data_IF_916751768888
#
_entry.id   IF_916751768888
#
_cell.length_a   1.000
_cell.length_b   1.000
_cell.length_c   1.000
_cell.angle_alpha   90.00
_cell.angle_beta   90.00
_cell.angle_gamma   90.00
#
_symmetry.space_group_name_H-M   'P 1'
#
loop_
_entity.id
_entity.type
_entity.pdbx_description
1 polymer ?
#
# COMPACT_ATOMS: atom_id res chain seq x y z
N UNK A 1 -15.12 34.73 -12.23
CA UNK A 1 -16.03 34.13 -12.33
C UNK A 1 -16.18 32.53 -13.22
N UNK A 2 -16.42 31.78 -13.18
CA UNK A 2 -16.88 30.61 -13.56
C UNK A 2 -17.53 29.65 -12.62
N UNK A 3 -19.02 29.12 -12.64
CA UNK A 3 -19.55 28.87 -11.57
C UNK A 3 -19.97 27.54 -12.23
N UNK A 4 -19.76 26.43 -11.86
CA UNK A 4 -20.66 25.08 -12.63
C UNK A 4 -21.76 24.69 -11.11
N UNK A 5 -22.71 24.38 -11.82
CA UNK A 5 -23.76 23.84 -11.34
C UNK A 5 -23.76 22.37 -11.25
N UNK A 6 -23.48 21.71 -10.66
CA UNK A 6 -23.90 20.33 -10.68
C UNK A 6 -25.41 20.21 -10.55
N UNK A 7 -26.41 19.34 -11.33
CA UNK A 7 -27.54 19.17 -11.49
C UNK A 7 -27.74 17.79 -10.81
N UNK A 8 -28.61 17.14 -9.91
CA UNK A 8 -28.98 16.33 -9.59
C UNK A 8 -29.91 15.51 -10.62
N UNK A 9 -29.83 14.69 -11.23
CA UNK A 9 -31.21 13.96 -12.27
C UNK A 9 -31.83 12.83 -11.44
N UNK A 10 -33.26 12.99 -10.52
CA UNK A 10 -33.68 12.01 -10.24
C UNK A 10 -34.53 11.82 -10.96
N UNK A 11 -34.03 9.94 -11.54
CA UNK A 11 -34.74 9.22 -12.62
C UNK A 11 -36.28 9.02 -12.06
N UNK A 12 -37.28 9.49 -12.30
CA UNK A 12 -38.91 9.11 -11.79
C UNK A 12 -39.12 8.12 -12.93
N UNK A 13 -40.03 7.06 -11.98
CA UNK A 13 -40.67 5.93 -12.56
C UNK A 13 -41.82 6.34 -13.23
N UNK A 14 -41.66 5.41 -14.59
CA UNK A 14 -42.81 5.72 -15.48
C UNK A 14 -43.14 3.96 -15.61
N UNK A 15 -44.65 3.84 -15.85
CA UNK A 15 -44.86 2.86 -16.01
C UNK A 15 -45.13 2.46 -17.36
N UNK A 16 -45.19 1.37 -17.39
CA UNK A 16 -45.52 0.42 -19.33
C UNK A 16 -45.51 -1.05 -18.91
N UNK A 17 -46.61 -0.33 -19.64
CA UNK A 17 -47.51 -1.97 -20.33
C UNK A 17 -47.25 -2.99 -21.14
N UNK A 18 -47.85 -4.19 -20.20
CA UNK A 18 -47.85 -5.46 -20.90
C UNK A 18 -47.91 -5.51 -22.50
N UNK A 19 -46.81 -5.95 -23.36
CA UNK A 19 -46.95 -6.27 -24.96
C UNK A 19 -46.19 -7.72 -24.73
N UNK A 20 -47.10 -8.68 -24.87
CA UNK A 20 -46.82 -10.11 -25.48
C UNK A 20 -46.19 -10.02 -26.74
N UNK A 21 -44.90 -10.58 -26.79
CA UNK A 21 -44.44 -10.77 -27.99
C UNK A 21 -43.55 -12.27 -28.59
N UNK A 22 -44.79 -13.27 -28.90
CA UNK A 22 -44.23 -14.27 -29.30
C UNK A 22 -43.17 -14.36 -30.15
N UNK A 23 -41.60 -14.94 -30.37
CA UNK A 23 -40.67 -15.02 -31.02
C UNK A 23 -40.15 -16.51 -31.25
N UNK A 24 -40.49 -16.76 -32.39
CA UNK A 24 -40.03 -18.43 -33.15
C UNK A 24 -38.41 -18.83 -32.48
N UNK A 25 -38.19 -19.75 -32.16
CA UNK A 25 -37.17 -20.35 -32.34
C UNK A 25 -36.13 -20.78 -33.18
N UNK A 26 -35.71 -20.29 -33.61
CA UNK A 26 -34.94 -20.97 -35.30
C UNK A 26 -33.43 -21.53 -34.75
N UNK A 27 -33.52 -22.43 -34.28
CA UNK A 27 -32.32 -23.64 -34.31
C UNK A 27 -31.41 -23.58 -35.63
N UNK A 28 -30.41 -23.36 -35.12
CA UNK A 28 -29.59 -24.03 -36.16
C UNK A 28 -29.31 -25.40 -36.35
N UNK A 29 -29.08 -25.92 -37.31
CA UNK A 29 -28.77 -27.69 -37.62
C UNK A 29 -27.01 -27.38 -37.16
N UNK A 30 -26.30 -27.78 -36.05
CA UNK A 30 -25.37 -27.97 -36.90
C UNK A 30 -25.10 -29.33 -36.55
N UNK A 31 -24.16 -29.77 -37.57
CA UNK A 31 -23.52 -30.55 -38.89
C UNK A 31 -22.25 -31.20 -37.98
N UNK A 32 -22.41 -32.37 -38.16
CA UNK A 32 -21.33 -33.38 -37.45
C UNK A 32 -20.29 -33.30 -38.36
N UNK A 33 -19.11 -32.58 -38.13
CA UNK A 33 -17.78 -32.63 -38.70
C UNK A 33 -16.78 -33.17 -37.59
N UNK A 34 -16.63 -34.20 -37.89
CA UNK A 34 -15.60 -35.00 -37.18
C UNK A 34 -14.57 -34.11 -37.88
N UNK A 35 -12.97 -34.63 -36.53
CA UNK A 35 -11.75 -34.01 -36.76
C UNK A 35 -11.59 -32.49 -36.86
N UNK A 36 -11.32 -32.27 -35.33
CA UNK A 36 -10.93 -31.07 -35.52
C UNK A 36 -9.31 -31.68 -34.02
N UNK A 37 -8.54 -31.66 -35.00
CA UNK A 37 -6.71 -31.74 -34.54
C UNK A 37 -6.47 -30.59 -32.92
N UNK A 38 -6.25 -31.83 -32.00
CA UNK A 38 -5.05 -30.85 -31.06
C UNK A 38 -4.35 -30.63 -31.12
N UNK A 39 -3.93 -29.22 -30.88
CA UNK A 39 -2.40 -28.89 -30.77
C UNK A 39 -1.61 -29.85 -29.95
N UNK A 40 -0.54 -30.51 -30.46
CA UNK A 40 0.64 -31.59 -29.67
C UNK A 40 1.69 -30.50 -29.06
N UNK A 41 1.33 -30.28 -28.08
CA UNK A 41 2.54 -29.55 -27.91
C UNK A 41 2.43 -29.51 -25.90
N UNK A 42 2.74 -30.94 -25.55
CA UNK A 42 2.73 -31.11 -24.04
C UNK A 42 2.52 -31.93 -23.83
N UNK A 43 3.25 -33.26 -24.71
CA UNK A 43 3.74 -34.39 -24.27
C UNK A 43 5.43 -34.82 -24.82
N UNK A 44 6.02 -34.04 -24.79
CA UNK A 44 7.29 -34.49 -24.83
C UNK A 44 8.62 -34.40 -23.90
N UNK A 45 8.10 -34.15 -23.19
CA UNK A 45 9.32 -33.73 -21.72
C UNK A 45 8.74 -34.76 -20.75
N UNK A 46 7.66 -35.84 -20.80
CA UNK A 46 7.78 -36.48 -19.86
C UNK A 46 8.38 -38.08 -19.78
N UNK A 47 9.26 -38.11 -20.76
CA UNK A 47 9.94 -39.37 -21.02
C UNK A 47 11.67 -39.32 -20.84
N UNK A 48 12.23 -39.03 -19.82
CA UNK A 48 13.48 -39.67 -20.06
C UNK A 48 13.71 -40.06 -18.46
N UNK A 49 14.23 -40.83 -17.61
CA UNK A 49 14.19 -41.46 -15.94
C UNK A 49 15.29 -41.62 -15.89
N UNK A 50 16.07 -41.22 -14.50
CA UNK A 50 17.48 -41.44 -13.54
C UNK A 50 17.95 -40.47 -13.78
N UNK A 51 18.68 -40.00 -12.48
CA UNK A 51 19.55 -38.87 -12.28
C UNK A 51 18.78 -37.82 -10.82
N UNK A 52 19.02 -39.04 -9.52
CA UNK A 52 18.79 -38.66 -8.37
C UNK A 52 19.98 -37.64 -8.08
N UNK A 53 20.19 -36.37 -7.85
CA UNK A 53 20.90 -35.72 -7.32
C UNK A 53 20.02 -34.36 -6.55
N UNK A 54 20.25 -33.97 -5.69
CA UNK A 54 19.77 -32.93 -4.24
C UNK A 54 19.61 -31.77 -5.27
N UNK A 55 18.20 -31.13 -4.77
CA UNK A 55 17.76 -29.82 -5.11
C UNK A 55 18.85 -29.05 -4.10
N UNK A 56 19.68 -28.77 -4.38
CA UNK A 56 20.49 -27.61 -3.64
C UNK A 56 20.29 -25.94 -4.18
N UNK A 57 19.74 -24.74 -3.69
CA UNK A 57 19.06 -23.87 -4.18
C UNK A 57 20.16 -23.04 -5.16
N UNK A 58 20.24 -22.90 -6.36
CA UNK A 58 21.28 -22.45 -7.20
C UNK A 58 20.48 -20.81 -7.30
N UNK A 59 21.70 -20.29 -6.09
CA UNK A 59 22.13 -19.00 -6.31
C UNK A 59 23.01 -18.80 -6.92
N UNK A 60 22.70 -18.08 -8.24
CA UNK A 60 23.32 -17.67 -9.53
C UNK A 60 24.18 -16.69 -8.32
N UNK A 61 25.31 -16.86 -7.92
CA UNK A 61 26.84 -16.50 -7.40
C UNK A 61 27.05 -16.26 -8.51
N UNK A 62 27.37 -14.52 -9.35
CA UNK A 62 28.14 -14.37 -10.16
C UNK A 62 29.25 -14.05 -9.30
N UNK A 63 29.68 -14.87 -9.22
CA UNK A 63 32.02 -14.65 -8.54
C UNK A 63 32.36 -13.98 -9.52
N UNK A 64 32.23 -12.51 -10.05
CA UNK A 64 33.36 -11.51 -10.58
C UNK A 64 34.25 -11.74 -9.93
N UNK A 65 35.15 -11.99 -9.83
CA UNK A 65 36.48 -12.16 -9.10
C UNK A 65 37.13 -11.10 -10.21
N UNK A 66 37.35 -10.11 -9.65
CA UNK A 66 38.12 -9.02 -10.06
C UNK A 66 39.34 -8.88 -10.21
N UNK A 67 40.49 -9.62 -11.72
CA UNK A 67 42.04 -9.91 -11.76
C UNK A 67 42.02 -8.16 -12.08
N UNK A 68 42.10 -8.10 -10.84
CA UNK A 68 43.90 -6.43 -10.68
C UNK A 68 45.04 -6.80 -10.80
N UNK A 69 45.55 -6.72 -11.59
CA UNK A 69 47.30 -6.73 -11.93
C UNK A 69 47.80 -6.12 -11.20
N UNK A 70 48.37 -6.48 -10.11
CA UNK A 70 49.01 -5.81 -9.12
C UNK A 70 50.83 -5.57 -9.73
N UNK A 71 50.96 -4.10 -9.79
CA UNK A 71 51.96 -3.85 -10.17
C UNK A 71 52.30 -2.38 -8.99
N UNK A 72 52.64 -3.13 -7.70
CA UNK A 72 53.31 -2.14 -6.86
C UNK A 72 53.74 -1.21 -6.50
N UNK A 73 53.43 -0.15 -5.60
CA UNK A 73 54.30 0.46 -4.96
C UNK A 73 53.90 1.18 -3.55
N UNK A 74 54.14 1.10 -2.72
CA UNK A 74 54.30 1.36 -1.03
C UNK A 74 53.17 2.99 -0.75
N UNK A 75 52.05 2.94 -0.79
CA UNK A 75 51.06 3.52 0.69
C UNK A 75 50.02 3.03 0.82
N UNK A 76 50.04 2.50 1.85
CA UNK A 76 50.46 2.17 3.33
C UNK A 76 48.81 2.19 4.74
N UNK A 77 48.13 1.29 4.60
CA UNK A 77 46.93 0.67 5.13
C UNK A 77 45.67 1.35 4.86
N UNK A 78 45.99 2.71 5.31
CA UNK A 78 44.64 3.57 4.79
C UNK A 78 44.16 3.08 3.39
N UNK A 79 44.23 3.45 2.87
CA UNK A 79 43.99 3.15 0.96
C UNK A 79 43.48 1.36 0.71
N UNK A 80 43.86 0.71 1.53
CA UNK A 80 43.27 -1.05 1.67
C UNK A 80 41.96 -0.64 2.42
N UNK A 81 42.55 -0.16 4.04
CA UNK A 81 41.11 -0.08 4.34
C UNK A 81 40.11 0.95 3.70
N UNK A 82 40.35 1.93 3.04
CA UNK A 82 39.48 2.93 2.13
C UNK A 82 39.00 1.83 1.36
N UNK A 83 39.41 0.90 0.21
CA UNK A 83 39.07 0.20 -0.43
C UNK A 83 37.76 -1.18 -0.45
N UNK A 84 38.14 -1.13 1.26
CA UNK A 84 37.36 -2.62 1.89
C UNK A 84 36.24 -1.72 2.46
N UNK A 85 36.09 -0.79 2.92
CA UNK A 85 34.69 0.26 3.25
C UNK A 85 34.27 0.38 2.08
N UNK A 86 34.75 0.80 0.58
CA UNK A 86 34.02 1.15 -0.47
C UNK A 86 33.14 0.06 -0.96
N UNK A 87 34.57 -1.11 -0.81
CA UNK A 87 33.25 -2.38 -1.12
C UNK A 87 32.19 -3.11 -0.45
N UNK A 88 32.81 -2.93 1.12
CA UNK A 88 31.02 -3.25 2.35
C UNK A 88 30.13 -2.30 1.20
N UNK A 89 30.59 -1.01 1.37
CA UNK A 89 29.09 0.31 0.85
C UNK A 89 28.68 -0.60 -0.40
N UNK A 90 29.44 -0.72 -1.50
CA UNK A 90 28.93 -1.18 -2.88
C UNK A 90 27.84 -2.41 -2.49
N UNK A 91 27.91 -3.36 -1.71
CA UNK A 91 27.80 -4.46 -1.23
C UNK A 91 26.19 -4.33 -0.45
N UNK A 92 26.27 -3.42 -0.02
CA UNK A 92 25.20 -3.05 0.84
C UNK A 92 24.17 -2.50 -0.25
N UNK A 93 25.13 -1.31 -0.99
CA UNK A 93 23.85 -0.93 -2.29
C UNK A 93 23.72 -1.75 -3.25
N UNK A 94 24.09 -2.90 -3.55
CA UNK A 94 23.53 -4.13 -4.60
C UNK A 94 22.53 -5.08 -3.90
N UNK A 95 22.62 -4.95 -2.46
CA UNK A 95 21.63 -5.52 -1.79
C UNK A 95 20.35 -4.88 -1.29
N UNK A 96 20.31 -3.86 -0.76
CA UNK A 96 19.27 -2.13 -1.25
C UNK A 96 18.73 -2.08 -2.79
N UNK A 97 19.04 -2.16 -3.70
CA UNK A 97 18.99 -2.62 -5.10
C UNK A 97 18.03 -3.74 -5.23
N UNK A 98 18.54 -4.81 -4.82
CA UNK A 98 17.63 -6.50 -4.61
C UNK A 98 16.55 -5.91 -3.95
N UNK A 99 16.45 -4.91 -3.18
CA UNK A 99 15.36 -5.28 -2.02
C UNK A 99 14.24 -4.27 -2.70
N UNK A 100 14.63 -3.09 -3.25
CA UNK A 100 13.96 -2.48 -4.29
C UNK A 100 13.43 -3.15 -5.11
N UNK A 101 13.51 -3.61 -6.04
CA UNK A 101 13.06 -4.84 -7.02
C UNK A 101 12.20 -5.84 -6.24
N UNK A 102 12.76 -6.48 -5.19
CA UNK A 102 12.12 -7.64 -4.55
C UNK A 102 10.39 -6.54 -4.04
N UNK A 103 10.18 -5.90 -3.38
CA UNK A 103 9.36 -4.89 -2.95
C UNK A 103 8.52 -4.46 -4.12
N UNK A 104 9.09 -4.28 -4.68
CA UNK A 104 8.33 -3.83 -6.28
C UNK A 104 7.42 -5.01 -6.99
N UNK A 105 8.37 -6.18 -6.93
CA UNK A 105 7.38 -7.45 -7.19
C UNK A 105 6.86 -8.27 -6.46
N UNK A 106 6.70 -7.94 -5.27
CA UNK A 106 5.49 -8.39 -4.09
C UNK A 106 4.29 -7.23 -4.48
N UNK A 107 4.75 -6.05 -4.51
CA UNK A 107 3.51 -5.23 -4.75
C UNK A 107 2.49 -5.47 -5.81
N UNK A 108 3.35 -5.51 -6.90
CA UNK A 108 2.35 -6.00 -8.35
C UNK A 108 1.59 -7.18 -8.48
N UNK A 109 2.02 -8.21 -7.28
CA UNK A 109 1.82 -9.67 -7.16
C UNK A 109 0.62 -9.32 -6.10
N UNK A 110 0.22 -8.18 -4.63
CA UNK A 110 -0.44 -8.25 -4.28
C UNK A 110 -1.58 -7.05 -4.63
N UNK A 111 -1.06 -6.48 -5.84
CA UNK A 111 -2.41 -5.79 -6.70
C UNK A 111 -2.90 -7.09 -7.91
N UNK A 112 -2.58 -7.57 -8.31
CA UNK A 112 -3.00 -8.49 -8.76
C UNK A 112 -4.05 -9.76 -8.51
N UNK A 113 -3.51 -9.95 -6.97
CA UNK A 113 -4.39 -10.74 -6.02
C UNK A 113 -5.66 -9.97 -5.53
N UNK A 114 -5.36 -8.72 -5.48
CA UNK A 114 -6.61 -7.77 -5.03
C UNK A 114 -7.43 -7.87 -6.27
N UNK A 115 -6.86 -7.39 -7.54
CA UNK A 115 -8.03 -7.53 -8.56
C UNK A 115 -8.93 -9.38 -8.94
N UNK A 116 -7.82 -10.52 -9.00
CA UNK A 116 -8.06 -11.57 -9.00
C UNK A 116 -9.39 -11.97 -7.86
N UNK A 117 -8.99 -11.80 -6.61
CA UNK A 117 -9.95 -12.01 -5.59
C UNK A 117 -11.16 -11.54 -5.49
N UNK A 118 -11.14 -10.26 -5.80
CA UNK A 118 -12.24 -8.95 -5.82
C UNK A 118 -12.92 -9.72 -7.33
N UNK A 119 -12.49 -9.64 -8.04
CA UNK A 119 -13.31 -10.04 -9.70
C UNK A 119 -14.15 -11.96 -9.41
N UNK A 120 -13.66 -12.55 -9.03
CA UNK A 120 -13.83 -13.98 -8.30
C UNK A 120 -14.92 -13.99 -7.17
N UNK A 121 -14.87 -13.14 -6.46
CA UNK A 121 -15.58 -13.21 -5.46
C UNK A 121 -17.08 -12.45 -5.94
N UNK A 122 -16.68 -11.50 -6.28
CA UNK A 122 -18.22 -10.70 -7.14
C UNK A 122 -18.53 -11.79 -8.16
N UNK A 123 -18.19 -12.60 -9.16
CA UNK A 123 -18.48 -13.55 -9.98
C UNK A 123 -19.14 -14.59 -9.24
N UNK A 124 -18.54 -15.15 -7.86
CA UNK A 124 -19.09 -16.55 -7.76
C UNK A 124 -20.60 -15.63 -6.94
N UNK A 125 -20.57 -14.57 -6.06
CA UNK A 125 -22.00 -14.54 -5.30
C UNK A 125 -22.80 -14.14 -5.97
N UNK A 126 -22.37 -13.46 -7.87
CA UNK A 126 -23.83 -13.17 -8.53
C UNK A 126 -24.16 -14.16 -9.16
N UNK A 127 -23.27 -15.40 -9.10
CA UNK A 127 -23.77 -16.75 -10.02
C UNK A 127 -24.79 -17.75 -8.53
N UNK A 128 -24.02 -17.62 -7.56
CA UNK A 128 -24.76 -18.49 -6.77
C UNK A 128 -26.29 -17.43 -6.10
N UNK A 129 -26.18 -15.99 -6.42
CA UNK A 129 -27.84 -15.36 -6.51
C UNK A 129 -28.81 -15.74 -7.68
N UNK A 130 -27.84 -15.65 -8.93
CA UNK A 130 -28.82 -16.58 -9.96
C UNK A 130 -29.36 -17.69 -9.64
N UNK A 131 -28.10 -18.47 -8.99
CA UNK A 131 -28.77 -20.31 -8.80
C UNK A 131 -30.09 -20.10 -7.44
N UNK A 132 -29.76 -18.69 -6.54
CA UNK A 132 -30.75 -19.61 -6.11
C UNK A 132 -31.71 -18.93 -6.04
N UNK A 133 -31.87 -17.70 -6.96
CA UNK A 133 -32.83 -17.05 -8.06
C UNK A 133 -33.97 -17.86 -8.92
N UNK A 134 -33.00 -18.96 -9.82
CA UNK A 134 -33.47 -19.91 -10.33
C UNK A 134 -34.06 -21.14 -9.41
N UNK A 135 -33.77 -21.67 -8.71
CA UNK A 135 -34.13 -22.43 -7.36
C UNK A 135 -35.43 -21.84 -7.09
N UNK A 136 -35.77 -21.27 -6.68
CA UNK A 136 -36.91 -20.28 -6.73
C UNK A 136 -37.97 -20.42 -7.10
N UNK A 137 -37.86 -20.07 -8.52
CA UNK A 137 -38.97 -19.61 -9.45
C UNK A 137 -39.14 -21.42 -10.61
N UNK A 138 -38.33 -22.11 -10.41
CA UNK A 138 -38.46 -23.77 -11.03
C UNK A 138 -39.26 -23.92 -9.99
N UNK A 139 -40.42 -24.77 -9.98
CA UNK A 139 -41.60 -25.48 -9.99
C UNK A 139 -41.54 -26.63 -9.18
N UNK A 140 -41.81 -26.98 -8.14
CA UNK A 140 -42.01 -28.72 -8.36
C UNK A 140 -40.91 -29.46 -7.94
N UNK A 141 -40.38 -29.73 -6.90
CA UNK A 141 -39.40 -30.92 -6.40
C UNK A 141 -38.75 -31.92 -7.00
N UNK A 142 -37.68 -31.14 -7.98
CA UNK A 142 -36.83 -31.80 -8.43
C UNK A 142 -35.33 -32.23 -8.27
N UNK A 143 -34.79 -33.34 -8.67
CA UNK A 143 -32.60 -32.95 -8.41
C UNK A 143 -32.20 -31.73 -8.82
N UNK A 144 -32.82 -31.35 -10.05
CA UNK A 144 -32.45 -30.13 -10.12
C UNK A 144 -32.37 -28.69 -9.54
N UNK A 145 -33.41 -28.47 -8.68
CA UNK A 145 -33.63 -27.62 -7.54
C UNK A 145 -32.69 -27.66 -6.50
N UNK A 146 -32.60 -28.60 -5.97
CA UNK A 146 -31.75 -29.39 -4.85
C UNK A 146 -30.04 -29.21 -5.81
N UNK A 147 -29.91 -29.65 -6.72
CA UNK A 147 -28.70 -29.34 -6.78
C UNK A 147 -28.66 -27.47 -6.82
N UNK A 148 -29.46 -26.84 -7.63
CA UNK A 148 -28.85 -25.66 -7.19
C UNK A 148 -29.22 -24.98 -6.62
N UNK A 149 -29.79 -25.16 -5.42
CA UNK A 149 -29.52 -24.59 -3.96
C UNK A 149 -28.67 -25.05 -3.40
N UNK A 150 -28.02 -26.35 -3.63
CA UNK A 150 -26.87 -26.51 -2.79
C UNK A 150 -25.14 -25.91 -3.41
N UNK A 151 -25.27 -25.71 -5.16
CA UNK A 151 -24.42 -25.26 -5.33
C UNK A 151 -24.02 -23.74 -4.91
N UNK A 152 -25.29 -22.81 -5.17
CA UNK A 152 -25.73 -21.67 -4.20
C UNK A 152 -25.39 -21.36 -3.17
N UNK A 153 -25.46 -22.54 -2.33
CA UNK A 153 -25.16 -22.50 -0.95
C UNK A 153 -23.73 -22.45 -0.57
N UNK A 154 -23.01 -23.75 -1.25
CA UNK A 154 -21.56 -23.61 -1.48
C UNK A 154 -20.77 -22.59 -2.17
N UNK A 155 -21.32 -21.58 -2.94
CA UNK A 155 -20.74 -20.69 -3.51
C UNK A 155 -20.85 -19.52 -2.50
N UNK A 156 -21.75 -19.40 -1.56
CA UNK A 156 -21.79 -18.52 -0.57
C UNK A 156 -20.84 -18.55 0.44
N UNK A 157 -20.85 -19.79 0.76
CA UNK A 157 -19.89 -20.33 2.04
C UNK A 157 -18.31 -19.85 1.49
N UNK A 158 -18.04 -20.80 -0.13
CA UNK A 158 -17.23 -20.65 -0.48
C UNK A 158 -16.30 -19.14 -0.68
N UNK A 159 -17.67 -18.20 -0.63
CA UNK A 159 -17.52 -16.65 -0.73
C UNK A 159 -17.15 -15.87 0.89
N UNK A 160 -17.69 -16.75 1.68
CA UNK A 160 -17.54 -16.48 3.05
C UNK A 160 -15.98 -16.81 3.29
N UNK A 161 -15.90 -18.17 3.32
CA UNK A 161 -14.17 -18.29 3.59
C UNK A 161 -13.14 -17.29 2.83
N UNK A 162 -13.08 -17.06 1.82
CA UNK A 162 -12.43 -16.42 0.76
C UNK A 162 -12.60 -15.10 1.39
N UNK A 163 -13.34 -14.49 1.58
CA UNK A 163 -13.68 -12.94 2.14
C UNK A 163 -13.28 -12.75 3.95
N UNK A 164 -12.97 -14.37 4.67
CA UNK A 164 -12.22 -14.05 5.79
C UNK A 164 -10.70 -14.01 5.51
N UNK A 165 -10.23 -14.97 4.29
CA UNK A 165 -8.79 -15.06 4.63
C UNK A 165 -8.35 -13.69 3.83
N UNK A 166 -9.38 -12.85 2.62
CA UNK A 166 -8.88 -11.80 1.91
C UNK A 166 -9.27 -10.80 3.22
N UNK A 167 -9.88 -10.80 4.22
CA UNK A 167 -9.70 -9.36 4.91
C UNK A 167 -8.98 -9.93 6.21
N UNK A 168 -8.39 -11.12 6.27
CA UNK A 168 -7.05 -10.81 7.21
C UNK A 168 -6.10 -10.56 6.58
N UNK A 169 -5.50 -11.21 4.80
CA UNK A 169 -4.43 -10.84 4.28
C UNK A 169 -4.22 -9.44 3.50
N UNK A 170 -5.52 -8.38 3.51
CA UNK A 170 -5.70 -7.21 2.85
C UNK A 170 -4.93 -7.09 1.40
N UNK A 171 -4.87 -8.10 0.51
CA UNK A 171 -3.78 -7.64 -0.84
C UNK A 171 -3.67 -5.97 -0.60
N UNK A 172 -4.91 -5.35 -1.08
CA UNK A 172 -4.59 -3.72 -1.50
C UNK A 172 -3.91 -3.03 -0.35
N UNK A 173 -3.96 -3.36 0.85
CA UNK A 173 -3.03 -2.76 2.11
C UNK A 173 -1.71 -3.22 2.02
N UNK A 174 -1.67 -4.07 2.04
CA UNK A 174 -0.06 -4.91 2.07
C UNK A 174 0.80 -4.43 0.80
N UNK A 175 0.05 -4.30 -0.85
CA UNK A 175 0.32 -3.72 -1.80
C UNK A 175 0.99 -2.21 -1.68
N UNK A 176 0.61 -1.57 -0.82
CA UNK A 176 0.73 -0.09 -0.46
C UNK A 176 2.28 -0.46 0.35
N UNK A 177 1.91 -1.10 1.55
CA UNK A 177 2.93 -0.98 2.72
C UNK A 177 4.27 -1.49 2.07
N UNK A 178 4.22 -2.30 0.76
CA UNK A 178 5.07 -2.70 -0.01
C UNK A 178 5.94 -1.66 -0.76
N UNK A 179 4.68 -0.55 -1.79
CA UNK A 179 5.38 -0.21 -2.33
C UNK A 179 5.79 1.25 -1.55
N UNK A 180 5.65 1.31 -0.16
CA UNK A 180 6.36 2.31 0.57
C UNK A 180 7.57 1.81 0.57
N UNK A 181 8.03 0.87 0.96
CA UNK A 181 9.16 -0.05 1.55
C UNK A 181 10.20 0.66 0.24
N UNK A 182 9.62 -0.11 -0.85
CA UNK A 182 10.58 0.30 -1.90
C UNK A 182 11.02 1.76 -2.47
N UNK A 183 9.88 2.61 -2.14
CA UNK A 183 10.26 3.99 -1.23
C UNK A 183 11.49 4.07 -0.92
N UNK A 184 11.37 3.75 0.36
CA UNK A 184 12.20 3.89 1.04
C UNK A 184 13.49 3.33 0.95
N UNK A 185 13.69 1.75 0.50
CA UNK A 185 15.20 1.16 -0.07
C UNK A 185 15.63 1.90 -1.12
N UNK A 186 14.84 2.45 -1.62
CA UNK A 186 15.16 3.48 -2.90
C UNK A 186 15.62 4.73 -2.99
N UNK A 187 15.44 5.57 -1.64
CA UNK A 187 15.82 6.43 -0.85
C UNK A 187 17.34 6.00 -0.32
N UNK A 188 17.26 4.93 0.58
CA UNK A 188 18.77 4.80 0.68
C UNK A 188 19.70 4.14 0.16
N UNK A 189 19.73 3.70 -1.04
CA UNK A 189 20.11 3.50 -2.22
C UNK A 189 20.82 5.30 -2.99
N UNK A 190 19.94 5.87 -2.99
CA UNK A 190 20.40 7.41 -3.66
C UNK A 190 21.45 7.84 -2.31
N UNK A 191 21.05 7.27 -0.65
CA UNK A 191 21.74 8.00 0.33
C UNK A 191 23.53 7.32 -0.07
N UNK A 192 23.50 6.04 -0.08
CA UNK A 192 24.84 5.00 -0.08
C UNK A 192 25.19 5.36 -1.43
N UNK A 193 24.47 5.75 -2.74
CA UNK A 193 25.48 6.17 -4.07
C UNK A 193 25.92 7.80 -3.60
N UNK A 194 25.15 8.88 -2.93
CA UNK A 194 25.83 10.01 -2.48
C UNK A 194 26.90 10.00 -1.78
N UNK A 195 26.93 8.99 -0.43
CA UNK A 195 28.35 9.36 -0.03
C UNK A 195 29.41 8.28 -0.77
N UNK A 196 29.24 7.08 -1.35
CA UNK A 196 30.10 7.50 -2.62
C UNK A 196 30.99 8.04 -3.26
N UNK A 197 30.00 8.83 -3.37
CA UNK A 197 30.55 10.08 -4.88
C UNK A 197 31.21 11.38 -3.90
N UNK A 198 30.55 11.32 -2.63
CA UNK A 198 30.98 12.95 -2.05
C UNK A 198 31.87 12.54 -0.85
N UNK A 199 32.06 11.90 -0.46
CA UNK A 199 32.94 11.77 0.41
C UNK A 199 33.66 10.38 0.83
N UNK A 200 34.98 10.24 1.30
CA UNK A 200 35.60 8.96 1.69
C UNK A 200 34.95 8.11 2.72
N UNK A 201 34.54 6.69 1.79
CA UNK A 201 33.98 6.26 2.77
C UNK A 201 33.93 5.98 4.59
N UNK A 202 33.60 6.18 5.83
CA UNK A 202 34.05 5.72 6.89
C UNK A 202 32.93 4.31 7.14
N UNK A 203 34.26 3.77 8.88
CA UNK A 203 33.79 2.89 9.20
C UNK A 203 32.48 2.94 9.51
N UNK A 204 31.77 4.26 10.16
CA UNK A 204 30.96 4.79 10.30
C UNK A 204 29.62 4.48 9.38
N UNK A 205 29.59 5.11 8.35
CA UNK A 205 28.56 4.87 7.23
C UNK A 205 28.42 3.44 6.54
N UNK A 206 29.54 2.18 7.12
CA UNK A 206 28.69 1.33 6.76
C UNK A 206 27.93 0.56 7.53
N UNK A 207 28.52 1.15 8.87
CA UNK A 207 27.50 0.70 10.00
C UNK A 207 26.16 1.47 10.07
N UNK A 208 26.04 2.53 9.34
CA UNK A 208 24.72 3.44 9.72
C UNK A 208 23.69 2.80 8.18
N UNK A 209 24.77 2.66 7.01
CA UNK A 209 23.70 2.44 5.69
C UNK A 209 23.02 0.50 6.20
N UNK A 210 24.01 -0.32 7.04
CA UNK A 210 23.86 -1.75 7.57
C UNK A 210 22.52 -1.32 8.67
N UNK A 211 22.73 -0.66 9.74
CA UNK A 211 21.59 -0.35 10.51
C UNK A 211 20.17 -0.12 9.89
N UNK A 212 20.25 1.04 8.80
CA UNK A 212 19.26 0.95 8.11
C UNK A 212 18.72 0.00 7.07
N UNK A 213 19.09 -0.45 6.56
CA UNK A 213 18.70 -1.81 6.15
C UNK A 213 17.78 -2.88 6.84
N UNK A 214 18.73 -3.05 8.13
CA UNK A 214 18.08 -3.91 8.97
C UNK A 214 17.15 -3.27 9.93
N UNK A 215 16.88 -2.01 10.06
CA UNK A 215 15.61 -0.60 10.53
C UNK A 215 14.40 -1.61 9.36
N UNK A 216 14.63 -1.12 8.42
CA UNK A 216 13.85 -1.60 7.12
C UNK A 216 13.28 -2.59 6.73
N UNK A 217 14.22 -3.73 6.95
CA UNK A 217 13.65 -4.63 6.62
C UNK A 217 12.92 -5.59 7.79
N UNK A 218 13.17 -4.78 9.14
CA UNK A 218 12.01 -5.56 9.79
C UNK A 218 10.75 -4.14 10.27
N UNK A 219 11.05 -3.24 9.62
CA UNK A 219 9.84 -2.74 9.64
C UNK A 219 8.95 -2.78 8.62
N UNK A 220 9.27 -3.54 7.65
CA UNK A 220 8.63 -4.16 5.88
C UNK A 220 8.74 -5.65 6.05
N UNK A 221 8.41 -6.17 7.10
CA UNK A 221 8.11 -8.41 6.97
C UNK A 221 8.47 -8.54 6.09
N UNK A 222 8.32 -9.11 5.00
CA UNK A 222 7.52 -9.96 3.71
C UNK A 222 6.61 -11.27 4.17
N UNK A 223 5.64 -10.68 5.31
CA UNK A 223 4.52 -11.70 5.77
C UNK A 223 4.27 -12.53 4.27
N UNK A 224 4.54 -13.94 4.24
CA UNK A 224 3.54 -14.26 3.91
C UNK A 224 2.23 -14.91 4.41
N UNK A 225 2.45 -15.59 5.76
CA UNK A 225 1.33 -15.52 6.96
C UNK A 225 1.92 -15.24 8.41
N UNK A 226 3.49 -15.43 8.71
CA UNK A 226 3.85 -15.36 9.82
C UNK A 226 3.99 -14.10 11.27
N UNK A 227 4.08 -12.89 10.30
CA UNK A 227 3.51 -11.57 11.46
C UNK A 227 3.66 -10.41 10.39
N UNK A 228 2.51 -10.22 10.71
CA UNK A 228 1.55 -8.94 9.73
C UNK A 228 1.76 -7.94 10.54
N UNK A 229 1.78 -7.08 10.05
CA UNK A 229 1.53 -5.80 10.87
C UNK A 229 0.18 -5.64 10.78
N UNK A 230 -0.17 -5.22 12.09
CA UNK A 230 -2.02 -5.38 12.14
C UNK A 230 -2.65 -4.28 11.64
N UNK A 231 -3.23 -4.97 11.09
CA UNK A 231 -4.53 -4.53 9.97
C UNK A 231 -4.91 -3.74 10.80
N UNK A 232 -5.59 -3.97 11.92
CA UNK A 232 -6.45 -2.98 12.82
C UNK A 232 -5.95 -2.34 13.86
N UNK A 233 -5.01 -1.79 14.11
CA UNK A 233 -4.04 -1.29 15.36
C UNK A 233 -5.37 -0.59 16.41
N UNK A 234 -5.38 -0.89 17.92
CA UNK A 234 -6.25 -0.18 18.71
C UNK A 234 -6.14 1.47 18.41
N UNK A 235 -4.83 1.53 18.32
CA UNK A 235 -4.48 3.33 18.69
C UNK A 235 -4.01 3.18 16.98
N UNK A 236 -4.19 4.59 15.97
CA UNK A 236 -3.70 5.08 14.90
C UNK A 236 -2.03 6.01 15.32
N UNK A 237 -0.90 5.19 15.25
CA UNK A 237 0.08 6.29 15.62
C UNK A 237 0.51 6.43 13.81
N UNK A 238 1.34 7.91 13.98
CA UNK A 238 1.85 8.34 12.63
C UNK A 238 3.28 7.03 12.38
N UNK A 239 3.63 6.57 11.59
CA UNK A 239 4.25 5.49 10.75
C UNK A 239 5.86 6.12 11.30
N UNK A 240 6.51 5.31 11.82
CA UNK A 240 8.35 5.89 12.24
C UNK A 240 8.99 4.36 11.65
N UNK A 241 10.01 5.25 10.48
CA UNK A 241 10.68 4.51 9.85
C UNK A 241 11.98 4.54 10.12
N UNK A 242 12.44 5.32 10.98
CA UNK A 242 14.46 5.70 10.79
C UNK A 242 14.33 4.83 12.71
N UNK A 243 15.50 4.15 13.03
CA UNK A 243 15.61 4.30 14.72
C UNK A 243 16.07 5.67 14.81
N UNK A 244 15.71 5.99 16.14
CA UNK A 244 16.00 7.62 16.41
C UNK A 244 17.03 7.84 15.94
N UNK A 245 17.99 9.01 15.37
CA UNK A 245 19.24 9.35 14.81
C UNK A 245 20.47 9.22 16.27
N UNK A 246 21.09 8.49 16.76
CA UNK A 246 22.24 8.44 17.42
C UNK A 246 22.92 9.85 16.69
N UNK A 247 23.10 10.80 17.95
CA UNK A 247 23.79 11.55 17.21
C UNK A 247 25.27 11.59 17.01
N UNK A 248 25.49 12.16 15.31
CA UNK A 248 26.24 11.91 15.03
C UNK A 248 27.80 12.70 15.89
N UNK A 249 28.40 11.79 16.22
CA UNK A 249 29.89 12.23 16.48
C UNK A 249 30.73 12.42 15.51
N UNK A 250 30.54 13.42 15.04
CA UNK A 250 31.33 14.42 13.84
C UNK A 250 32.49 15.00 14.53
N UNK A 251 33.73 14.84 14.45
CA UNK A 251 34.87 15.22 14.66
C UNK A 251 35.12 16.93 14.84
N UNK A 252 35.41 17.65 15.83
CA UNK A 252 35.49 18.94 16.00
C UNK A 252 36.58 19.07 14.95
N UNK A 253 36.40 19.87 13.21
CA UNK A 253 36.97 20.49 12.64
C UNK A 253 36.65 22.10 12.90
N UNK A 254 37.19 22.77 14.47
CA UNK A 254 37.37 24.38 14.47
C UNK A 254 37.58 25.42 13.33
N UNK A 255 36.95 25.35 12.41
CA UNK A 255 37.58 26.21 11.61
C UNK A 255 36.32 27.63 11.54
N UNK A 256 36.72 28.58 11.20
CA UNK A 256 35.64 30.10 12.22
C UNK A 256 34.50 29.75 11.50
N UNK A 257 33.67 30.08 12.41
CA UNK A 257 32.45 30.20 12.24
C UNK A 257 31.85 31.24 11.32
N UNK A 258 32.04 30.84 9.98
CA UNK A 258 31.17 31.38 8.96
C UNK A 258 29.52 31.48 9.52
N UNK A 259 28.43 32.37 9.30
CA UNK A 259 27.30 32.50 9.81
C UNK A 259 26.68 31.30 8.82
N UNK A 260 26.27 30.26 9.69
CA UNK A 260 25.58 28.85 8.78
C UNK A 260 23.93 28.93 8.67
N UNK A 261 24.01 30.26 7.61
CA UNK A 261 22.63 30.12 7.18
C UNK A 261 21.54 30.75 7.90
N UNK A 262 21.54 30.30 9.66
CA UNK A 262 20.82 30.47 10.41
C UNK A 262 20.74 32.16 11.18
N UNK A 263 19.14 32.13 11.13
CA UNK A 263 19.26 34.01 11.70
C UNK A 263 17.82 33.73 12.54
N UNK A 264 17.60 34.15 13.48
CA UNK A 264 16.76 34.83 14.03
C UNK A 264 15.45 34.69 13.46
N UNK A 265 15.42 35.10 12.97
CA UNK A 265 13.95 34.95 11.78
C UNK A 265 13.53 33.83 11.17
N UNK A 266 15.12 33.35 10.56
CA UNK A 266 14.54 31.76 10.23
C UNK A 266 13.94 30.71 10.89
N UNK A 267 14.38 30.89 12.33
CA UNK A 267 14.17 30.39 13.76
C UNK A 267 12.80 30.26 13.99
N UNK A 268 12.36 31.64 13.68
CA UNK A 268 10.90 31.87 14.17
C UNK A 268 9.62 31.49 13.46
N UNK A 269 10.32 31.55 11.99
CA UNK A 269 9.54 30.98 10.99
C UNK A 269 9.53 29.54 10.67
N UNK A 270 10.58 28.88 11.36
CA UNK A 270 10.25 27.38 11.49
C UNK A 270 9.82 27.03 12.90
N UNK A 271 9.91 27.46 13.97
CA UNK A 271 8.96 27.70 15.03
C UNK A 271 7.53 27.58 14.75
N UNK A 272 7.35 28.91 13.51
CA UNK A 272 5.98 29.00 13.18
C UNK A 272 5.48 28.08 12.50
N UNK A 273 5.70 27.51 11.32
CA UNK A 273 6.03 26.06 10.18
C UNK A 273 5.28 25.18 11.45
N UNK A 274 6.25 24.58 12.24
CA UNK A 274 6.37 23.37 13.27
C UNK A 274 4.99 23.76 13.91
N UNK A 275 4.64 24.84 14.21
CA UNK A 275 2.93 24.99 14.89
C UNK A 275 2.09 24.61 14.28
N UNK A 276 2.10 24.71 12.41
CA UNK A 276 0.95 24.97 11.68
C UNK A 276 0.73 23.47 11.59
N UNK A 277 2.23 22.51 10.83
CA UNK A 277 2.07 21.05 10.60
C UNK A 277 1.62 20.21 11.76
N UNK A 278 2.04 20.58 13.05
CA UNK A 278 1.77 20.05 14.64
C UNK A 278 0.05 20.44 14.63
N UNK A 279 -0.20 21.17 14.59
CA UNK A 279 -2.18 21.90 14.97
C UNK A 279 -2.76 21.28 13.82
N UNK A 280 -2.27 21.27 12.64
CA UNK A 280 -3.53 20.67 11.64
C UNK A 280 -3.12 19.49 10.66
N UNK A 281 -2.14 19.42 9.92
CA UNK A 281 -1.50 18.30 8.79
C UNK A 281 -1.71 17.38 9.38
N UNK A 282 -0.83 17.24 10.71
CA UNK A 282 -0.65 15.80 11.47
C UNK A 282 -1.58 15.67 12.23
N UNK A 283 -2.52 16.55 13.00
CA UNK A 283 -3.81 16.06 13.36
C UNK A 283 -4.47 15.33 12.66
N UNK A 284 -4.89 16.29 11.46
CA UNK A 284 -6.07 16.22 10.69
C UNK A 284 -5.82 14.70 10.09
N UNK A 285 -4.60 14.18 9.53
CA UNK A 285 -4.36 12.96 8.82
C UNK A 285 -4.68 12.00 9.60
N UNK A 286 -3.89 11.75 11.38
CA UNK A 286 -4.72 10.99 12.15
C UNK A 286 -5.77 11.10 12.38
N UNK A 287 -6.76 12.17 12.23
CA UNK A 287 -8.26 11.96 12.36
C UNK A 287 -8.99 11.19 10.93
N UNK A 288 -8.21 11.60 10.15
CA UNK A 288 -8.94 10.73 8.86
C UNK A 288 -8.26 9.32 8.99
N UNK A 289 -7.49 9.20 8.86
CA UNK A 289 -7.01 7.23 9.35
C UNK A 289 -7.90 6.66 10.30
N UNK A 290 -8.24 7.38 11.51
CA UNK A 290 -8.60 6.97 12.33
C UNK A 290 -10.61 6.81 11.59
N UNK A 291 -10.72 7.38 10.90
CA UNK A 291 -12.57 7.25 10.47
C UNK A 291 -12.35 5.91 9.50
N UNK A 292 -11.15 6.28 8.15
CA UNK A 292 -11.13 5.10 7.34
C UNK A 292 -11.14 4.17 8.12
N UNK A 293 -10.20 3.78 8.95
CA UNK A 293 -9.65 2.50 9.78
C UNK A 293 -11.18 2.20 10.26
N UNK A 294 -12.13 2.74 10.85
CA UNK A 294 -13.78 2.20 11.72
C UNK A 294 -14.63 1.76 10.26
N UNK A 295 -14.37 2.63 9.25
CA UNK A 295 -14.87 2.11 7.91
C UNK A 295 -14.45 0.56 7.53
N UNK A 296 -13.16 0.70 7.46
CA UNK A 296 -12.93 -1.02 7.37
C UNK A 296 -12.75 -1.90 7.98
N UNK A 297 -13.13 -1.61 9.66
CA UNK A 297 -13.05 -2.91 10.63
C UNK A 297 -14.59 -2.85 9.97
N UNK A 298 -15.63 -1.97 10.16
CA UNK A 298 -16.84 -2.20 9.75
C UNK A 298 -17.56 -3.18 8.36
N UNK A 299 -16.67 -2.70 7.29
CA UNK A 299 -16.69 -3.53 6.08
C UNK A 299 -16.17 -4.94 5.72
N UNK A 300 -15.14 -4.75 6.77
CA UNK A 300 -14.39 -6.49 6.92
C UNK A 300 -15.43 -7.21 7.38
N UNK A 301 -16.30 -7.04 8.47
CA UNK A 301 -17.01 -7.63 9.61
C UNK A 301 -18.19 -7.97 8.86
N UNK A 302 -18.69 -7.09 7.56
CA UNK A 302 -20.33 -7.17 6.85
C UNK A 302 -20.20 -7.97 6.29
N UNK A 303 -18.78 -7.99 4.97
CA UNK A 303 -18.98 -8.84 4.12
C UNK A 303 -18.87 -10.21 4.18
N UNK A 304 -18.39 -10.97 5.14
CA UNK A 304 -18.70 -12.61 5.50
C UNK A 304 -19.65 -12.65 6.21
N UNK A 305 -20.15 -11.92 7.38
CA UNK A 305 -21.40 -11.90 7.90
C UNK A 305 -22.44 -12.30 6.68
N UNK A 306 -22.60 -10.99 5.50
CA UNK A 306 -23.63 -11.01 4.71
C UNK A 306 -23.60 -12.12 4.21
N UNK A 307 -22.55 -12.80 3.17
CA UNK A 307 -22.44 -13.88 2.70
C UNK A 307 -22.86 -14.95 3.24
N UNK A 308 -22.63 -15.12 4.66
CA UNK A 308 -23.46 -16.03 5.59
C UNK A 308 -24.74 -16.16 5.71
N UNK A 309 -25.03 -15.21 5.82
CA UNK A 309 -26.93 -14.81 5.78
C UNK A 309 -27.19 -15.48 4.01
N UNK A 310 -26.43 -14.87 3.14
CA UNK A 310 -26.85 -15.63 2.22
C UNK A 310 -26.69 -17.23 1.66
N UNK A 311 -26.07 -17.64 2.49
CA UNK A 311 -25.54 -19.02 1.97
C UNK A 311 -27.09 -20.06 3.11
N UNK A 312 -27.13 -18.73 4.16
CA UNK A 312 -27.84 -19.81 4.92
C UNK A 312 -29.72 -19.81 4.34
N UNK A 313 -29.77 -18.20 3.73
CA UNK A 313 -30.66 -18.07 3.03
C UNK A 313 -31.16 -19.15 1.64
N UNK A 314 -30.05 -19.43 0.63
CA UNK A 314 -30.10 -20.26 -0.20
C UNK A 314 -30.08 -21.51 0.05
N UNK A 315 -30.19 -22.03 0.76
CA UNK A 315 -30.14 -23.70 2.03
C UNK A 315 -31.78 -23.76 2.23
N UNK A 316 -32.32 -22.56 2.26
CA UNK A 316 -34.10 -22.49 3.14
C UNK A 316 -34.87 -22.18 1.43
N UNK A 317 -34.05 -22.17 0.48
CA UNK A 317 -35.23 -22.10 -0.64
C UNK A 317 -35.56 -23.57 -1.01
N UNK A 318 -36.83 -23.26 -0.96
CA UNK A 318 -37.90 -24.63 -1.61
C UNK A 318 -38.82 -25.23 0.02
N UNK A 319 -38.24 -24.61 1.17
CA UNK A 319 -38.27 -25.07 2.71
C UNK A 319 -40.14 -24.86 2.77
N UNK A 320 -41.07 -25.57 2.90
CA UNK A 320 -42.13 -25.05 3.26
C UNK A 320 -43.02 -24.65 4.56
N UNK A 321 -42.15 -24.24 5.54
CA UNK A 321 -42.01 -23.16 6.16
C UNK A 321 -41.13 -21.93 5.75
N UNK A 322 -40.06 -21.67 5.03
CA UNK A 322 -40.43 -20.19 4.84
C UNK A 322 -40.30 -19.54 3.27
N UNK A 323 -41.35 -20.40 3.05
CA UNK A 323 -41.61 -19.54 0.94
C UNK A 323 -40.39 -19.02 0.38
N UNK A 324 -41.44 -18.03 -0.09
CA UNK A 324 -40.10 -17.31 -1.15
C UNK A 324 -38.96 -16.44 -0.30
N UNK A 325 -39.12 -16.27 0.93
CA UNK A 325 -38.15 -15.40 1.52
C UNK A 325 -36.86 -16.37 1.80
N UNK A 326 -36.07 -17.71 1.93
CA UNK A 326 -35.15 -18.05 1.25
C UNK A 326 -34.48 -17.48 0.06
N UNK A 327 -35.03 -17.49 -0.81
CA UNK A 327 -34.93 -16.91 -2.45
C UNK A 327 -34.35 -15.24 -1.79
N UNK A 328 -35.28 -14.53 -1.72
CA UNK A 328 -35.03 -13.25 -1.03
C UNK A 328 -33.99 -12.96 -0.04
N UNK A 329 -33.68 -13.55 0.99
CA UNK A 329 -32.80 -13.38 1.58
C UNK A 329 -30.99 -13.68 0.67
N UNK A 330 -31.29 -14.70 -0.16
CA UNK A 330 -30.21 -15.16 -0.40
C UNK A 330 -29.77 -14.02 -1.85
N UNK A 331 -30.51 -14.14 -2.10
CA UNK A 331 -30.42 -12.71 -3.55
C UNK A 331 -29.89 -11.43 -2.87
N UNK A 332 -30.82 -10.67 -2.09
CA UNK A 332 -30.45 -9.35 -1.17
C UNK A 332 -29.26 -9.46 -0.48
N UNK A 333 -29.18 -10.42 0.72
CA UNK A 333 -27.84 -10.30 1.06
C UNK A 333 -26.23 -10.93 0.44
N UNK A 334 -26.97 -11.66 -0.73
CA UNK A 334 -25.50 -11.84 -2.11
C UNK A 334 -24.95 -10.62 -2.49
N UNK A 335 -26.35 -9.53 -2.96
CA UNK A 335 -26.12 -8.27 -3.71
C UNK A 335 -25.17 -7.26 -2.88
N UNK A 336 -25.98 -7.21 -1.44
CA UNK A 336 -25.14 -6.53 -0.40
C UNK A 336 -24.17 -6.95 -0.21
N UNK A 337 -23.76 -7.88 -0.01
CA UNK A 337 -22.08 -8.74 -0.13
C UNK A 337 -21.24 -7.79 -1.21
N UNK A 338 -22.21 -8.18 -2.20
CA UNK A 338 -20.73 -7.55 -3.03
C UNK A 338 -20.57 -6.47 -3.76
N UNK A 339 -21.95 -5.32 -2.71
CA UNK A 339 -21.68 -3.61 -2.55
C UNK A 339 -20.72 -4.04 -1.59
N UNK A 340 -20.88 -4.39 -0.69
CA UNK A 340 -19.45 -4.11 0.68
C UNK A 340 -18.31 -4.72 0.02
N UNK A 341 -18.17 -5.75 -0.67
CA UNK A 341 -16.95 -6.60 -1.32
C UNK A 341 -15.97 -5.09 -2.19
N UNK A 342 -17.25 -4.83 -2.95
CA UNK A 342 -16.78 -3.86 -3.94
C UNK A 342 -16.09 -2.13 -2.83
N UNK A 343 -16.83 -2.40 -2.32
CA UNK A 343 -16.28 -0.49 -0.95
C UNK A 343 -15.29 -1.24 -0.59
N UNK A 344 -14.80 -1.74 0.13
CA UNK A 344 -13.75 -2.75 0.98
C UNK A 344 -12.29 -2.66 -0.03
N UNK A 345 -12.77 -3.64 -1.06
CA UNK A 345 -11.63 -3.92 -1.47
C UNK A 345 -11.28 -3.14 -3.13
N UNK A 346 -12.53 -3.35 -3.67
CA UNK A 346 -12.77 -2.25 -5.23
C UNK A 346 -12.13 -0.74 -5.10
N UNK A 347 -12.77 -0.17 -3.48
CA UNK A 347 -12.32 1.30 -3.51
C UNK A 347 -11.14 0.68 -2.77
N UNK A 348 -10.40 -0.18 -2.61
CA UNK A 348 -9.38 -0.39 -1.73
C UNK A 348 -9.39 0.65 -0.39
N UNK A 349 -9.99 0.73 0.57
CA UNK A 349 -10.22 1.33 1.81
C UNK A 349 -9.17 1.07 2.61
N UNK A 350 -8.54 -0.13 2.66
CA UNK A 350 -7.42 -0.34 3.43
C UNK A 350 -6.43 0.25 2.71
N UNK A 351 -5.91 0.57 1.75
CA UNK A 351 -4.62 1.35 0.91
C UNK A 351 -5.20 2.54 1.42
N UNK A 352 -6.43 3.62 1.50
CA UNK A 352 -6.71 5.15 1.81
C UNK A 352 -6.22 4.98 3.15
N UNK A 353 -6.49 4.05 3.99
CA UNK A 353 -6.31 3.72 5.27
C UNK A 353 -4.85 3.89 5.51
N UNK A 354 -3.98 3.54 4.96
CA UNK A 354 -2.42 3.46 5.03
C UNK A 354 -1.91 4.75 4.21
N UNK A 355 -2.47 5.07 3.77
CA UNK A 355 -1.99 6.96 3.01
C UNK A 355 -2.30 7.44 4.16
N UNK A 356 -3.69 7.83 4.48
CA UNK A 356 -3.18 8.86 6.16
C UNK A 356 -2.57 8.62 6.61
N UNK A 357 -2.33 7.27 7.37
CA UNK A 357 -1.33 7.03 8.38
C UNK A 357 0.21 7.55 7.84
N UNK A 358 0.26 6.81 6.22
CA UNK A 358 1.50 7.30 6.21
C UNK A 358 1.79 9.00 5.80
N UNK A 359 1.10 9.80 5.67
CA UNK A 359 1.13 11.50 5.55
C UNK A 359 0.65 11.74 7.18
N UNK A 360 0.51 11.35 7.30
CA UNK A 360 0.34 11.42 9.67
C UNK A 360 2.10 11.07 9.78
N UNK A 361 2.70 9.97 9.27
CA UNK A 361 4.14 10.01 9.87
C UNK A 361 4.75 10.99 8.96
N UNK A 362 4.96 11.40 8.02
CA UNK A 362 5.75 12.36 7.38
C UNK A 362 5.83 13.14 7.86
N UNK A 363 4.56 14.01 8.34
CA UNK A 363 4.24 15.38 8.81
C UNK A 363 5.21 14.77 10.80
N UNK A 364 5.05 13.93 11.11
CA UNK A 364 5.55 13.71 12.21
C UNK A 364 7.50 13.81 12.48
N UNK A 365 7.66 13.13 11.07
CA UNK A 365 9.32 13.11 10.96
C UNK A 365 9.65 14.64 10.37
N UNK A 366 9.22 15.55 9.72
CA UNK A 366 8.86 16.68 10.01
C UNK A 366 9.22 17.62 10.99
N UNK A 367 7.86 17.27 12.25
CA UNK A 367 8.04 17.79 13.67
C UNK A 367 9.27 17.40 14.17
N UNK A 368 9.63 16.29 14.18
CA UNK A 368 10.83 15.95 15.10
C UNK A 368 12.08 16.24 14.08
N UNK A 369 12.12 16.48 12.83
CA UNK A 369 13.34 17.00 12.75
C UNK A 369 13.67 18.76 12.76
N UNK A 370 12.22 19.21 12.37
CA UNK A 370 12.36 21.05 12.84
C UNK A 370 12.34 20.96 14.35
N UNK A 371 12.10 20.87 15.37
CA UNK A 371 12.32 20.36 16.91
C UNK A 371 13.78 20.12 17.15
N UNK A 372 14.48 18.70 16.52
CA UNK A 372 15.72 18.59 16.96
C UNK A 372 16.45 19.60 16.51
N UNK A 373 16.53 20.28 15.10
CA UNK A 373 17.79 21.48 14.17
C UNK A 373 17.24 22.88 15.27
N UNK A 374 16.19 22.70 15.87
CA UNK A 374 15.97 23.80 16.83
C UNK A 374 16.59 23.89 18.29
N UNK A 375 16.58 22.58 18.48
CA UNK A 375 16.68 22.45 19.58
C UNK A 375 18.32 22.58 20.21
N UNK A 376 19.38 21.91 18.75
CA UNK A 376 20.84 21.71 18.97
C UNK A 376 21.27 23.36 18.86
N UNK A 377 22.06 23.69 20.21
CA UNK A 377 22.54 25.17 20.75
C UNK A 377 23.68 25.66 19.45
N UNK A 378 24.72 24.53 19.18
CA UNK A 378 25.42 25.11 18.55
C UNK A 378 25.02 24.97 16.88
N UNK A 379 25.31 26.22 16.54
CA UNK A 379 24.72 26.46 15.20
C UNK A 379 25.72 26.08 14.21
N UNK A 380 27.01 26.15 14.07
CA UNK A 380 27.84 25.29 13.30
C UNK A 380 27.60 23.68 13.31
N UNK A 381 27.02 23.02 14.19
CA UNK A 381 26.17 21.64 14.15
C UNK A 381 25.09 21.44 13.70
N UNK A 382 24.19 21.92 13.02
CA UNK A 382 23.28 22.50 12.14
C UNK A 382 23.31 22.01 11.25
N UNK A 383 22.31 21.36 10.60
CA UNK A 383 22.27 21.41 8.72
C UNK A 383 22.37 23.11 8.77
N UNK A 384 23.21 23.72 7.31
CA UNK A 384 23.06 25.13 6.75
C UNK A 384 21.60 25.57 6.95
N UNK A 385 21.50 26.43 7.34
CA UNK A 385 19.89 26.93 7.45
C UNK A 385 19.49 27.04 6.08
N UNK A 386 20.33 27.87 4.84
CA UNK A 386 19.00 28.05 3.86
C UNK A 386 19.09 26.72 3.14
N UNK A 387 19.69 25.67 3.03
CA UNK A 387 19.07 23.86 2.57
C UNK A 387 18.47 23.55 3.48
N UNK A 388 18.29 23.87 4.82
CA UNK A 388 17.59 23.49 5.52
C UNK A 388 15.75 24.06 5.21
N UNK A 389 15.48 25.27 5.22
CA UNK A 389 14.78 26.22 4.48
C UNK A 389 14.08 25.64 3.20
N UNK A 390 15.14 24.98 2.44
CA UNK A 390 14.79 25.05 0.80
C UNK A 390 14.31 23.61 1.12
N UNK A 391 14.42 22.44 1.93
CA UNK A 391 14.23 21.26 2.00
C UNK A 391 13.09 21.06 2.42
N UNK A 392 12.70 21.96 3.37
CA UNK A 392 11.10 22.42 4.75
C UNK A 392 10.43 22.54 3.02
N UNK A 393 10.55 23.59 2.37
CA UNK A 393 9.77 24.68 1.73
C UNK A 393 9.55 23.38 0.86
N UNK A 394 10.18 22.21 -0.26
CA UNK A 394 10.05 21.49 -1.05
C UNK A 394 9.31 20.41 -0.89
N UNK A 395 9.68 19.88 0.54
CA UNK A 395 8.95 18.83 1.39
C UNK A 395 7.27 19.02 1.63
N UNK A 396 7.34 20.31 1.54
CA UNK A 396 5.86 20.87 1.98
C UNK A 396 5.29 20.84 0.81
N UNK A 397 5.82 21.02 -0.61
CA UNK A 397 5.17 21.44 -2.23
C UNK A 397 5.47 22.77 -2.53
N UNK A 398 5.92 23.75 -1.27
CA UNK A 398 5.96 25.35 -1.26
C UNK A 398 7.21 25.90 -1.43
N UNK A 399 7.46 27.05 -3.07
CA UNK A 399 8.08 28.09 -2.78
C UNK A 399 8.96 28.33 -1.64
N UNK A 400 9.96 28.80 -1.59
CA UNK A 400 10.38 29.71 -0.17
C UNK A 400 9.84 30.57 -0.01
N UNK A 401 9.27 31.46 -1.35
CA UNK A 401 8.26 33.04 -0.73
C UNK A 401 6.84 32.44 -0.13
N UNK A 402 6.07 31.13 -0.10
CA UNK A 402 5.01 30.71 0.24
C UNK A 402 5.40 30.14 1.37
N UNK A 403 6.48 29.72 1.60
CA UNK A 403 7.05 28.98 3.15
C UNK A 403 7.01 29.67 4.07
N UNK A 404 7.61 31.76 3.73
CA UNK A 404 7.61 32.30 4.55
C UNK A 404 6.45 33.06 4.60
N UNK A 405 5.76 33.33 3.34
CA UNK A 405 4.20 33.39 3.86
C UNK A 405 3.49 33.00 4.93
N UNK A 406 3.20 31.86 4.53
CA UNK A 406 3.02 30.67 5.06
C UNK A 406 2.91 31.22 7.18
N UNK A 407 4.37 31.48 7.34
CA UNK A 407 4.95 31.57 8.51
C UNK A 407 4.82 32.59 9.17
N UNK A 408 4.78 33.98 8.29
CA UNK A 408 4.27 35.14 8.36
C UNK A 408 2.51 35.46 8.66
N UNK A 409 1.98 34.40 8.23
CA UNK A 409 0.83 34.80 8.48
C UNK A 409 -0.06 34.15 9.14
N UNK A 410 0.59 33.30 9.72
CA UNK A 410 0.33 32.74 11.34
C UNK A 410 0.75 33.53 12.63
N UNK A 411 1.74 34.06 12.46
CA UNK A 411 1.79 35.43 13.52
C UNK A 411 0.85 36.30 13.77
N UNK A 412 0.02 36.97 12.95
CA UNK A 412 -0.67 37.73 12.88
C UNK A 412 -2.09 37.14 13.67
N UNK A 413 -2.24 37.44 14.93
CA UNK A 413 -3.67 37.22 15.53
C UNK A 413 -4.78 37.79 14.85
N UNK A 414 -4.79 38.73 14.09
CA UNK A 414 -5.73 39.44 13.76
C UNK A 414 -5.85 39.99 12.13
N UNK A 415 -6.54 39.37 11.52
CA UNK A 415 -7.33 39.07 10.18
C UNK A 415 -8.74 38.11 9.90
N UNK A 416 -9.56 38.28 10.23
CA UNK A 416 -10.37 37.46 10.29
C UNK A 416 -11.03 36.63 9.52
N UNK A 417 -10.97 35.50 9.77
CA UNK A 417 -11.82 34.35 9.18
C UNK A 417 -11.29 33.75 7.22
N UNK A 418 -9.54 33.95 7.22
CA UNK A 418 -9.08 33.63 5.66
C UNK A 418 -8.01 32.29 5.98
N UNK A 419 -7.03 32.65 7.17
CA UNK A 419 -6.01 32.15 7.19
C UNK A 419 -6.57 30.97 8.53
N UNK A 420 -7.50 30.31 7.99
CA UNK A 420 -7.97 29.24 9.21
C UNK A 420 -7.82 28.15 8.10
N UNK A 421 -7.45 27.80 7.07
CA UNK A 421 -8.30 27.02 5.80
C UNK A 421 -6.80 26.22 5.64
N UNK A 422 -5.81 26.76 5.44
CA UNK A 422 -4.96 26.66 4.64
C UNK A 422 -3.64 25.64 5.62
N UNK A 423 -3.42 24.24 4.67
CA UNK A 423 -2.64 23.33 5.66
C UNK A 423 -0.92 23.34 5.06
N UNK A 424 0.28 23.34 6.15
CA UNK A 424 1.21 23.65 5.89
C UNK A 424 1.75 22.73 4.38
N UNK A 425 0.91 21.75 3.94
CA UNK A 425 1.16 21.00 2.77
C UNK A 425 0.71 21.27 1.71
N UNK A 426 0.89 21.50 0.17
CA UNK A 426 0.24 21.82 -0.96
C UNK A 426 0.27 20.86 -1.42
N UNK A 427 1.14 19.53 -0.99
CA UNK A 427 1.16 18.22 -1.64
C UNK A 427 -0.18 17.15 -1.93
N UNK A 428 -0.65 17.54 -0.57
CA UNK A 428 -1.65 16.54 -0.10
C UNK A 428 -3.12 17.05 0.09
#
# INVERSE_FOLDING_TARGET
MATLQASFCSSSFSSASFKKTKTTLHTPKFQKSSDLSVPRLLVDELSQPNGLLNLTATSTHIEMNPKFKNTRRSKGSEAISDSKLVQELYAIMEIVSDRVEMHKNICAQRDNWNGLLLNSLNGMTATAAIMAGLAAVSGSGGAPILALKLSSSLLYMAVTGILLVMNKIQPSQLAEEQRNASRLFKRLHEEIKTTLVLKTPTSNDVKVAMEKVLALDKAYPLPLLGTMIEKFPSLVKPAVWWPEESKPQHEETSEKVERNGWDEKLEEEMKEILGVVRGKDAAEYVRLSNVVLKVNKILAFCGPLLTGFAAAGAGLVGLTGFGSWGAVLAVVFGALASVVNTLEHGGQVGMVFEMYRSSAGFFKLMEETIESTLKEGEVGERENGELFEVKVALQLGRSLAELRDLASSSSLSSRLRQAKEEFASKLF
#
